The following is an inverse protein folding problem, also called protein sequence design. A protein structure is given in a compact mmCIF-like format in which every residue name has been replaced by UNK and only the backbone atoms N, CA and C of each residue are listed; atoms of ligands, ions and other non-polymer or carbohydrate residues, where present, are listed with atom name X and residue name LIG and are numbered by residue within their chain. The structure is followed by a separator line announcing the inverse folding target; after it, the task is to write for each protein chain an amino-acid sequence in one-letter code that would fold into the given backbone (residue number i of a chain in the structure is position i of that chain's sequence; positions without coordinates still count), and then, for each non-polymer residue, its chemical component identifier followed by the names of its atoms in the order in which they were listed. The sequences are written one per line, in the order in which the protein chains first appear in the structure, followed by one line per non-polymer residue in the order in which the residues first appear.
data_IF_411186120481
#
_entry.id   IF_411186120481
#
_cell.length_a   1.000
_cell.length_b   1.000
_cell.length_c   1.000
_cell.angle_alpha   90.00
_cell.angle_beta   90.00
_cell.angle_gamma   90.00
#
_symmetry.space_group_name_H-M   'P 1'
#
loop_
_entity.id
_entity.type
_entity.pdbx_description
1 polymer ?
#
# COMPACT_ATOMS: atom_id res chain seq x y z
N UNK A 1 17.42 26.29 -2.64
CA UNK A 1 16.43 26.15 -4.27
C UNK A 1 15.45 25.59 -3.41
N UNK A 2 14.73 26.61 -3.29
CA UNK A 2 13.05 26.22 -3.36
C UNK A 2 12.23 25.30 -4.12
N UNK A 3 11.96 24.49 -3.10
CA UNK A 3 11.03 23.35 -3.91
C UNK A 3 10.06 23.68 -3.75
N UNK A 4 8.57 23.96 -4.71
CA UNK A 4 7.69 24.61 -4.01
C UNK A 4 6.85 23.99 -3.09
N UNK A 5 5.97 24.53 -2.34
CA UNK A 5 5.06 24.08 -2.01
C UNK A 5 3.99 22.73 -2.43
N UNK A 6 4.03 22.12 -2.09
CA UNK A 6 3.06 20.76 -2.48
C UNK A 6 1.60 21.64 -2.58
N UNK A 7 0.96 21.27 -4.35
CA UNK A 7 -0.22 21.62 -4.35
C UNK A 7 -0.75 20.38 -3.84
N UNK A 8 -1.53 20.60 -2.18
CA UNK A 8 -2.40 20.25 -1.97
C UNK A 8 -3.61 18.97 -2.83
N UNK A 9 -2.93 18.14 -2.83
CA UNK A 9 -3.16 16.46 -3.50
C UNK A 9 -2.21 16.10 -4.05
N UNK A 10 -1.21 16.84 -4.34
CA UNK A 10 -0.36 16.23 -5.16
C UNK A 10 0.26 14.60 -4.40
N UNK A 11 0.89 13.41 -4.71
CA UNK A 11 1.28 12.25 -4.22
C UNK A 11 2.70 12.71 -3.88
N UNK A 12 3.00 12.55 -2.34
CA UNK A 12 4.43 12.75 -2.11
C UNK A 12 5.45 11.53 -2.49
N UNK A 13 6.65 11.69 -3.25
CA UNK A 13 7.14 10.84 -3.51
C UNK A 13 8.12 10.47 -2.35
N UNK A 14 8.29 9.27 -1.92
CA UNK A 14 8.57 8.34 -0.95
C UNK A 14 9.90 8.64 -0.99
N UNK A 15 10.82 8.78 -1.30
CA UNK A 15 12.40 9.89 -1.87
C UNK A 15 12.02 11.49 -0.52
N UNK A 16 11.02 11.94 -0.88
CA UNK A 16 10.94 13.07 -0.23
C UNK A 16 10.40 13.13 1.01
N UNK A 17 9.68 12.35 1.75
CA UNK A 17 9.58 11.49 3.14
C UNK A 17 10.77 11.22 3.17
N UNK A 18 11.54 10.53 3.00
CA UNK A 18 12.70 9.55 3.58
C UNK A 18 14.00 10.54 3.52
N UNK A 19 13.96 11.65 2.62
CA UNK A 19 15.21 12.68 2.81
C UNK A 19 14.78 13.44 4.10
N UNK A 20 13.13 14.13 3.87
CA UNK A 20 13.14 14.90 4.65
C UNK A 20 13.09 14.55 6.15
N UNK A 21 13.17 13.42 6.45
CA UNK A 21 12.73 12.24 7.89
C UNK A 21 14.26 12.15 8.02
N UNK A 22 15.26 12.17 7.50
CA UNK A 22 16.77 11.87 7.44
C UNK A 22 17.01 13.53 7.96
N UNK A 23 16.81 14.48 7.25
CA UNK A 23 17.23 16.25 7.42
C UNK A 23 16.67 16.60 9.22
N UNK A 24 15.81 16.21 9.29
CA UNK A 24 15.18 16.08 10.46
C UNK A 24 15.25 15.48 11.64
N UNK A 25 16.07 14.46 11.56
CA UNK A 25 16.93 14.07 12.81
C UNK A 25 15.89 13.25 13.03
N UNK A 26 14.90 12.39 12.41
CA UNK A 26 13.72 11.36 13.23
C UNK A 26 14.43 10.23 13.08
N UNK A 27 15.35 10.13 12.08
CA UNK A 27 15.77 8.72 12.03
C UNK A 27 15.32 7.57 13.34
N UNK A 28 16.06 7.44 14.15
CA UNK A 28 15.65 7.09 15.29
C UNK A 28 14.10 6.31 15.23
N UNK A 29 13.68 7.67 15.60
CA UNK A 29 12.19 7.65 15.70
C UNK A 29 11.63 6.42 14.42
N UNK A 30 12.11 6.82 13.18
CA UNK A 30 11.40 5.80 11.60
C UNK A 30 11.78 4.85 12.11
N UNK A 31 12.95 4.65 12.78
CA UNK A 31 13.47 3.01 12.57
C UNK A 31 12.27 2.46 13.60
N UNK A 32 12.25 2.81 15.09
CA UNK A 32 11.29 2.35 16.04
C UNK A 32 10.10 2.01 15.12
N UNK A 33 9.83 2.74 14.28
CA UNK A 33 8.04 2.59 13.99
C UNK A 33 7.75 1.41 12.93
N UNK A 34 9.32 1.38 11.97
CA UNK A 34 9.40 0.22 11.22
C UNK A 34 9.57 -0.74 11.50
N UNK A 35 10.63 -1.14 12.49
CA UNK A 35 10.56 -2.14 13.64
C UNK A 35 9.01 -2.62 14.06
N UNK A 36 8.07 -1.87 14.96
CA UNK A 36 6.88 -2.23 15.67
C UNK A 36 6.29 -2.61 13.99
N UNK A 37 6.01 -1.80 13.46
CA UNK A 37 5.49 -2.37 12.14
C UNK A 37 5.60 -3.63 11.73
N UNK A 38 6.87 -3.88 11.62
CA UNK A 38 7.52 -4.93 11.23
C UNK A 38 6.96 -6.40 11.80
N UNK A 39 6.99 -6.40 13.22
CA UNK A 39 6.55 -7.09 14.00
C UNK A 39 5.13 -7.17 13.86
N UNK A 40 3.76 -6.35 13.92
CA UNK A 40 3.02 -6.20 13.89
C UNK A 40 2.64 -7.30 12.19
N UNK A 41 3.26 -6.96 11.26
CA UNK A 41 2.66 -7.06 9.99
C UNK A 41 3.16 -8.67 10.08
N UNK A 42 4.23 -9.42 10.73
CA UNK A 42 4.75 -10.60 10.89
C UNK A 42 4.03 -10.96 11.87
N UNK A 43 2.88 -10.58 12.87
CA UNK A 43 2.39 -11.36 13.94
C UNK A 43 0.90 -11.72 12.83
N UNK A 44 0.58 -11.08 12.37
CA UNK A 44 -1.09 -10.41 11.46
C UNK A 44 -0.54 -11.28 10.19
N UNK A 45 0.57 -11.79 9.57
CA UNK A 45 1.30 -12.87 8.61
C UNK A 45 0.95 -14.46 9.26
N UNK A 46 0.68 -13.98 10.88
CA UNK A 46 0.65 -15.38 11.78
C UNK A 46 -0.90 -16.18 11.66
N UNK A 47 -1.73 -14.93 11.64
CA UNK A 47 -2.92 -15.47 11.67
C UNK A 47 -4.01 -16.18 10.27
N UNK A 48 -4.79 -17.01 11.15
CA UNK A 48 -5.24 -17.70 9.82
C UNK A 48 -6.71 -17.18 9.14
N UNK A 49 -7.24 -16.55 9.51
CA UNK A 49 -8.22 -15.45 9.02
C UNK A 49 -7.53 -13.84 9.03
N UNK A 50 -7.75 -13.43 7.80
CA UNK A 50 -7.53 -11.82 7.69
C UNK A 50 -9.34 -11.09 7.70
N UNK A 51 -8.97 -10.38 8.72
CA UNK A 51 -10.52 -9.21 8.21
C UNK A 51 -9.54 -7.81 8.50
N UNK A 52 -9.84 -6.99 7.45
CA UNK A 52 -9.45 -5.56 6.98
C UNK A 52 -9.85 -4.77 5.53
N UNK A 53 -8.77 -4.12 5.06
CA UNK A 53 -8.94 -3.11 4.11
C UNK A 53 -8.00 -3.99 3.08
N UNK A 54 -8.25 -4.28 1.66
CA UNK A 54 -7.51 -4.55 0.29
C UNK A 54 -6.58 -3.69 -0.08
N UNK A 55 -7.21 -2.21 0.20
CA UNK A 55 -6.50 -0.86 -0.48
C UNK A 55 -5.20 -0.74 0.70
N UNK A 56 -5.03 -1.33 1.47
CA UNK A 56 -3.76 -1.23 2.51
C UNK A 56 -2.69 -2.16 2.43
N UNK A 57 -1.94 -1.75 1.79
CA UNK A 57 -0.16 -2.41 1.63
C UNK A 57 -0.13 -3.24 2.89
N UNK A 58 -0.26 -2.60 3.97
CA UNK A 58 0.11 -3.28 4.92
C UNK A 58 -0.54 -4.94 5.03
N UNK A 59 -1.85 -4.99 4.89
CA UNK A 59 -2.50 -5.76 5.25
C UNK A 59 -2.49 -6.90 3.83
N UNK A 60 -1.82 -6.40 2.71
CA UNK A 60 -1.69 -7.19 1.26
C UNK A 60 0.00 -7.38 1.63
N UNK A 61 0.82 -6.92 2.47
CA UNK A 61 2.04 -7.61 2.41
C UNK A 61 1.87 -8.63 3.58
N UNK A 62 0.93 -8.57 4.44
CA UNK A 62 0.67 -9.53 5.82
C UNK A 62 0.29 -10.73 5.17
N UNK A 63 -0.68 -10.59 4.30
CA UNK A 63 -1.41 -11.63 3.56
C UNK A 63 -0.43 -12.64 2.67
N UNK A 64 0.84 -11.96 1.53
CA UNK A 64 1.33 -12.38 1.01
C UNK A 64 2.08 -13.26 1.59
N UNK A 65 2.68 -12.43 2.99
CA UNK A 65 4.02 -13.83 3.70
C UNK A 65 3.10 -14.82 4.19
N UNK A 66 2.07 -14.59 4.20
CA UNK A 66 1.09 -15.78 4.82
C UNK A 66 0.93 -16.89 3.62
N UNK A 67 0.77 -16.49 2.69
CA UNK A 67 0.30 -17.23 1.73
C UNK A 67 1.72 -17.79 0.73
N UNK A 68 2.81 -17.00 1.41
CA UNK A 68 4.54 -17.61 0.78
C UNK A 68 4.68 -18.73 1.78
N UNK A 69 4.55 -18.52 3.13
CA UNK A 69 4.67 -19.26 4.49
C UNK A 69 3.79 -21.03 3.81
N UNK A 70 2.31 -20.68 3.59
CA UNK A 70 1.48 -21.98 3.98
C UNK A 70 1.36 -22.73 2.35
N UNK A 71 1.86 -22.29 1.25
CA UNK A 71 1.15 -22.26 -0.17
C UNK A 71 -0.05 -22.37 0.05
N UNK A 72 -0.78 -21.48 0.24
CA UNK A 72 -2.12 -21.94 0.26
C UNK A 72 -2.79 -19.93 0.44
N UNK A 73 -4.11 -20.01 0.47
CA UNK A 73 -4.57 -18.58 0.13
C UNK A 73 -5.69 -18.56 1.58
N UNK A 74 -5.00 -18.13 2.44
CA UNK A 74 -6.11 -18.19 3.40
C UNK A 74 -7.08 -16.99 3.15
N UNK A 75 -8.06 -17.17 4.41
CA UNK A 75 -9.65 -16.70 4.33
C UNK A 75 -9.18 -15.23 4.42
N UNK A 76 -9.87 -14.40 3.92
CA UNK A 76 -9.52 -12.82 3.99
C UNK A 76 -11.19 -11.59 3.86
N UNK A 77 -11.66 -11.35 4.86
CA UNK A 77 -12.77 -10.46 4.40
C UNK A 77 -12.46 -9.05 4.32
N UNK A 78 -12.26 -8.68 3.15
CA UNK A 78 -11.90 -6.87 2.69
C UNK A 78 -13.44 -5.88 3.02
N UNK A 79 -13.02 -4.75 3.69
CA UNK A 79 -14.27 -4.01 3.95
C UNK A 79 -13.98 -3.04 3.28
N UNK A 80 -13.43 -3.23 2.14
CA UNK A 80 -13.55 -1.78 1.18
C UNK A 80 -13.44 -2.58 -0.27
N UNK A 81 -12.11 -3.12 -0.87
CA UNK A 81 -12.38 -3.87 -2.12
C UNK A 81 -11.46 -5.01 -2.11
N UNK A 82 -12.00 -5.70 -3.16
CA UNK A 82 -11.31 -7.40 -3.85
C UNK A 82 -9.67 -7.85 -3.25
N UNK A 83 -9.29 -8.67 -3.15
CA UNK A 83 -8.23 -8.88 -3.81
C UNK A 83 -7.32 -8.57 -5.15
N UNK A 84 -6.41 -7.58 -5.04
CA UNK A 84 -5.79 -7.47 -6.66
C UNK A 84 -4.58 -7.57 -6.51
N UNK A 85 -3.91 -7.80 -7.14
CA UNK A 85 -2.07 -7.15 -7.12
C UNK A 85 -2.62 -5.83 -8.05
N UNK A 86 -2.16 -4.61 -7.17
CA UNK A 86 -1.89 -2.91 -7.63
C UNK A 86 -3.27 -2.91 -8.49
N UNK A 87 -4.14 -3.01 -7.76
CA UNK A 87 -5.93 -2.54 -8.45
C UNK A 87 -6.09 -3.56 -9.62
N UNK A 88 -5.75 -4.44 -10.06
CA UNK A 88 -5.46 -4.94 -11.65
C UNK A 88 -5.36 -4.10 -12.42
N UNK A 89 -4.49 -3.32 -12.26
CA UNK A 89 -3.47 -2.28 -12.93
C UNK A 89 -2.37 -3.07 -13.47
N UNK A 90 -1.45 -2.40 -14.48
CA UNK A 90 -0.49 -2.60 -15.20
C UNK A 90 0.44 -1.96 -14.04
N UNK A 91 1.41 -2.79 -13.52
CA UNK A 91 2.75 -2.12 -12.59
C UNK A 91 3.12 -0.98 -12.93
N UNK A 92 3.15 0.14 -12.31
CA UNK A 92 3.31 1.55 -12.05
C UNK A 92 2.62 2.55 -12.96
N UNK A 93 1.27 1.97 -12.74
CA UNK A 93 0.16 3.02 -12.76
C UNK A 93 -0.46 3.08 -11.75
N UNK A 94 -0.50 2.57 -10.72
CA UNK A 94 -1.27 2.75 -9.23
C UNK A 94 -1.58 4.13 -8.72
N UNK A 95 -0.31 4.76 -8.97
CA UNK A 95 -0.54 6.40 -8.05
C UNK A 95 -1.64 7.02 -9.06
N UNK A 96 -2.28 6.63 -10.07
CA UNK A 96 -3.48 7.14 -10.65
C UNK A 96 -4.36 6.66 -10.15
N UNK A 97 -4.68 5.98 -9.17
CA UNK A 97 -5.96 5.67 -8.43
C UNK A 97 -5.81 6.13 -6.70
N UNK A 98 -7.43 6.19 -6.43
CA UNK A 98 -8.53 6.57 -7.11
C UNK A 98 -8.30 7.40 -8.42
N UNK A 99 -8.48 7.99 -9.50
CA UNK A 99 -8.68 8.59 -10.55
C UNK A 99 -9.97 9.77 -10.06
N UNK A 100 -9.48 11.12 -9.35
CA UNK A 100 -10.09 11.90 -9.51
C UNK A 100 -11.16 12.55 -10.65
N UNK A 101 -10.09 12.73 -11.62
CA UNK A 101 -10.62 13.39 -12.78
C UNK A 101 -11.48 12.74 -13.62
N UNK A 102 -12.13 13.06 -14.19
CA UNK A 102 -13.20 12.81 -14.91
C UNK A 102 -13.03 12.76 -16.76
N UNK A 103 -11.19 12.70 -16.94
CA UNK A 103 -10.77 13.14 -18.17
C UNK A 103 -9.74 11.61 -18.54
N UNK A 104 -9.47 10.48 -17.64
CA UNK A 104 -8.49 9.10 -17.34
C UNK A 104 -9.91 8.35 -17.81
N UNK A 105 -10.08 8.55 -19.00
CA UNK A 105 -10.49 6.67 -19.36
C UNK A 105 -10.26 5.54 -18.86
N UNK A 106 -10.37 4.86 -17.54
CA UNK A 106 -10.16 3.64 -17.42
C UNK A 106 -10.82 3.05 -18.77
N UNK A 107 -9.53 2.10 -18.85
CA UNK A 107 -10.29 1.02 -20.30
C UNK A 107 -11.57 0.67 -19.82
N UNK A 108 -12.60 0.92 -20.99
CA UNK A 108 -13.97 0.26 -20.31
C UNK A 108 -14.25 -1.53 -20.70
N UNK A 109 -13.14 -1.76 -20.64
CA UNK A 109 -13.05 -3.13 -19.98
C UNK A 109 -13.93 -3.58 -18.48
N UNK A 110 -14.64 -3.09 -18.00
CA UNK A 110 -14.94 -3.80 -16.65
C UNK A 110 -14.50 -5.11 -16.20
N UNK A 111 -13.65 -5.54 -16.50
CA UNK A 111 -12.52 -6.85 -15.42
C UNK A 111 -11.53 -6.11 -15.34
N UNK A 112 -11.78 -5.31 -13.70
CA UNK A 112 -10.57 -6.11 -13.05
C UNK A 112 -10.20 -7.59 -13.25
N UNK A 113 -9.09 -7.57 -13.69
CA UNK A 113 -8.31 -8.73 -13.54
C UNK A 113 -7.92 -9.07 -12.25
N UNK A 114 -8.84 -9.89 -11.22
CA UNK A 114 -7.66 -10.48 -10.58
C UNK A 114 -8.37 -11.69 -10.78
#
# INVERSE_FOLDING_TARGET
MNRSSNAQGAPQLWDDVVHERVLSGRTAETHREVQLATVDMHLLSLCDVFVGKFTSNFFRTAYAVHAARCDCAAPFVSLDAPWCSDYGMRAGSNYRFPVRDSSTEIPNDNKFWC
#
